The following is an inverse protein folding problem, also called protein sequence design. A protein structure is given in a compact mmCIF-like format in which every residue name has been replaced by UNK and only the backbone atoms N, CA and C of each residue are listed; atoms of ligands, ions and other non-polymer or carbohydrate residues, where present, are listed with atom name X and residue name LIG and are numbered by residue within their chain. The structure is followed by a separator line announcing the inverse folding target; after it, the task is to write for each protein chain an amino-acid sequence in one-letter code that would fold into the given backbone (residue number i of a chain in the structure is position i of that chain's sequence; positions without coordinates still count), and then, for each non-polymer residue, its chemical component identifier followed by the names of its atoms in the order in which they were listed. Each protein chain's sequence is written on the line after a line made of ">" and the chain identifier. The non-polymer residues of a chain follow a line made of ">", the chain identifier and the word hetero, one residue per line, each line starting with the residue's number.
data_IF_939027281010
#
_entry.id   IF_939027281010
#
_cell.length_a   1.000
_cell.length_b   1.000
_cell.length_c   1.000
_cell.angle_alpha   90.00
_cell.angle_beta   90.00
_cell.angle_gamma   90.00
#
_symmetry.space_group_name_H-M   'P 1'
#
loop_
_entity.id
_entity.type
_entity.pdbx_description
1 polymer ?
#
# COMPACT_ATOMS: atom_id res chain seq x y z
N UNK A 1 9.92 12.17 18.07
CA UNK A 1 9.67 11.15 17.69
C UNK A 1 8.41 10.44 18.49
N UNK A 2 7.03 10.52 18.23
CA UNK A 2 5.67 10.28 19.16
C UNK A 2 5.77 8.63 18.92
N UNK A 3 6.17 8.22 19.88
CA UNK A 3 6.26 6.38 19.86
C UNK A 3 4.39 5.79 20.44
N UNK A 4 4.14 5.07 19.44
CA UNK A 4 2.55 4.81 19.85
C UNK A 4 2.98 4.15 21.09
N UNK A 5 1.61 3.75 21.78
CA UNK A 5 1.25 3.09 22.72
C UNK A 5 0.84 1.63 22.88
N UNK A 6 1.32 0.67 22.92
CA UNK A 6 0.53 -0.67 22.91
C UNK A 6 0.16 -0.97 24.06
N UNK A 7 -1.40 -0.95 24.06
CA UNK A 7 -2.45 -1.10 25.60
C UNK A 7 -2.86 -2.91 25.18
N UNK A 8 -3.06 -3.69 26.49
CA UNK A 8 -4.18 -4.18 26.21
C UNK A 8 -5.48 -4.57 27.30
N UNK A 9 -6.05 -4.68 26.69
CA UNK A 9 -7.52 -4.85 27.31
C UNK A 9 -8.47 -5.86 27.51
N UNK A 10 -9.04 -6.37 28.53
CA UNK A 10 -9.66 -7.82 28.66
C UNK A 10 -11.31 -7.52 28.09
N UNK A 11 -11.67 -8.43 27.32
CA UNK A 11 -12.86 -8.23 27.32
C UNK A 11 -14.22 -8.81 28.11
N UNK A 12 -15.20 -8.53 28.02
CA UNK A 12 -15.97 -9.14 29.32
C UNK A 12 -16.38 -10.86 28.75
N UNK A 13 -15.53 -11.37 27.77
CA UNK A 13 -15.61 -12.92 27.28
C UNK A 13 -13.83 -13.33 28.38
N UNK A 14 -13.43 -12.28 28.60
CA UNK A 14 -11.70 -12.48 29.82
C UNK A 14 -11.04 -12.70 28.59
N UNK A 15 -10.76 -12.77 27.20
CA UNK A 15 -10.50 -12.42 26.13
C UNK A 15 -9.51 -10.95 26.03
N UNK A 16 -7.71 -11.28 26.39
CA UNK A 16 -6.71 -10.08 26.04
C UNK A 16 -6.96 -9.96 24.55
N UNK A 17 -6.98 -8.46 24.59
CA UNK A 17 -7.11 -7.97 23.29
C UNK A 17 -5.79 -7.30 23.05
N UNK A 18 -4.82 -6.94 22.30
CA UNK A 18 -3.79 -5.99 22.07
C UNK A 18 -4.53 -4.80 20.93
N UNK A 19 -4.22 -3.52 21.36
CA UNK A 19 -4.66 -2.23 20.99
C UNK A 19 -2.91 -1.16 21.00
N UNK A 20 -3.70 -0.62 19.77
CA UNK A 20 -2.44 0.65 19.21
C UNK A 20 -3.00 1.94 19.46
N UNK A 21 -2.27 2.67 20.10
CA UNK A 21 -2.51 3.90 20.81
C UNK A 21 -2.17 5.37 20.18
N UNK A 22 -2.64 5.36 19.01
CA UNK A 22 -1.61 6.81 18.45
C UNK A 22 -1.91 8.13 18.88
N UNK A 23 -0.97 8.72 19.07
CA UNK A 23 -0.93 10.34 19.47
C UNK A 23 -0.26 10.77 18.46
N UNK A 24 -0.74 12.23 18.85
CA UNK A 24 -0.22 13.30 17.75
C UNK A 24 -0.52 13.06 15.93
N UNK A 25 -1.67 11.88 15.86
CA UNK A 25 -1.70 11.76 14.32
C UNK A 25 -3.18 11.45 14.59
N UNK A 26 -3.51 11.97 13.66
CA UNK A 26 -4.91 12.04 12.57
C UNK A 26 -5.26 10.50 12.37
N UNK A 27 -6.59 9.68 13.03
CA UNK A 27 -6.55 8.43 12.96
C UNK A 27 -7.76 8.48 11.56
N UNK A 28 -8.82 9.70 11.31
CA UNK A 28 -9.87 9.70 10.69
C UNK A 28 -9.80 9.20 9.13
N UNK A 29 -8.69 9.58 8.51
CA UNK A 29 -8.11 9.00 7.29
C UNK A 29 -7.72 7.18 7.59
N UNK A 30 -7.28 6.59 8.84
CA UNK A 30 -7.22 4.98 8.62
C UNK A 30 -8.78 4.47 8.72
N UNK A 31 -9.71 5.47 8.82
CA UNK A 31 -11.10 4.90 9.80
C UNK A 31 -12.00 5.29 8.23
N UNK A 32 -11.39 5.87 7.46
CA UNK A 32 -12.39 6.53 6.17
C UNK A 32 -12.02 5.27 5.58
N UNK A 33 -10.62 4.74 5.36
CA UNK A 33 -9.91 3.52 4.11
C UNK A 33 -10.51 2.02 4.83
N UNK A 34 -10.63 2.10 5.86
CA UNK A 34 -11.53 0.91 6.41
C UNK A 34 -12.48 1.05 6.33
N UNK A 35 -13.33 1.39 6.58
CA UNK A 35 -14.76 1.91 6.02
C UNK A 35 -15.23 0.88 4.61
N UNK A 36 -14.47 2.09 3.59
CA UNK A 36 -14.45 1.26 2.17
C UNK A 36 -14.01 0.14 1.92
N UNK A 37 -12.80 -0.23 2.32
CA UNK A 37 -12.45 -1.79 2.50
C UNK A 37 -13.62 -2.64 3.24
N UNK A 38 -14.29 -2.22 3.89
CA UNK A 38 -15.41 -2.91 4.30
C UNK A 38 -16.98 -3.13 3.52
N UNK A 39 -16.40 -1.86 2.71
CA UNK A 39 -17.72 -1.71 1.64
C UNK A 39 -17.63 -2.61 0.42
N UNK A 40 -16.45 -2.48 0.12
CA UNK A 40 -15.71 -3.45 -0.91
C UNK A 40 -15.73 -4.65 -0.89
N UNK A 41 -15.45 -5.41 0.13
CA UNK A 41 -15.78 -6.38 0.96
C UNK A 41 -17.18 -7.21 0.79
N UNK A 42 -18.06 -6.29 1.29
CA UNK A 42 -19.27 -6.66 0.38
C UNK A 42 -19.91 -6.63 -0.50
N UNK A 43 -19.27 -5.63 -1.61
CA UNK A 43 -19.80 -5.86 -2.96
C UNK A 43 -18.98 -7.84 -3.51
N UNK A 44 -17.60 -7.69 -3.29
CA UNK A 44 -16.84 -9.19 -3.74
C UNK A 44 -17.77 -10.18 -3.15
N UNK A 45 -18.47 -10.20 -2.06
CA UNK A 45 -18.95 -11.35 -1.07
C UNK A 45 -20.24 -11.85 -2.02
N UNK A 46 -20.93 -10.20 -2.72
CA UNK A 46 -22.40 -10.44 -3.11
C UNK A 46 -21.95 -11.10 -5.11
N UNK A 47 -20.85 -10.60 -5.45
CA UNK A 47 -20.58 -11.55 -7.07
C UNK A 47 -20.04 -12.58 -6.48
N UNK A 48 -20.55 -13.77 -7.52
CA UNK A 48 -20.40 -14.88 -7.32
C UNK A 48 -19.05 -15.73 -7.81
N UNK A 49 -18.36 -15.05 -8.88
CA UNK A 49 -17.26 -15.02 -9.35
C UNK A 49 -16.04 -14.66 -8.24
N UNK A 50 -16.17 -13.50 -7.59
CA UNK A 50 -15.17 -13.08 -6.35
C UNK A 50 -15.45 -13.85 -5.00
N UNK A 51 -16.88 -14.36 -4.81
CA UNK A 51 -17.46 -14.99 -3.57
C UNK A 51 -16.56 -16.71 -3.91
N UNK A 52 -16.79 -17.06 -4.63
CA UNK A 52 -16.33 -18.44 -4.74
C UNK A 52 -14.24 -18.26 -4.60
N UNK A 53 -13.48 -17.49 -4.94
CA UNK A 53 -12.36 -17.18 -5.00
C UNK A 53 -11.76 -16.81 -3.35
N UNK A 54 -13.01 -16.35 -2.59
CA UNK A 54 -12.98 -15.87 -1.26
C UNK A 54 -12.09 -14.47 -1.45
N UNK A 55 -12.27 -13.83 -2.57
CA UNK A 55 -11.81 -12.30 -2.43
C UNK A 55 -12.18 -11.26 -1.50
N UNK A 56 -11.25 -10.91 -0.71
CA UNK A 56 -11.74 -9.97 0.46
C UNK A 56 -10.05 -9.33 0.56
N UNK A 57 -10.45 -7.56 1.50
CA UNK A 57 -9.64 -7.33 2.39
C UNK A 57 -9.61 -7.80 3.47
N UNK A 58 -8.58 -7.90 3.88
CA UNK A 58 -8.30 -7.85 5.76
C UNK A 58 -8.64 -6.80 6.26
N UNK A 59 -9.20 -6.47 6.74
CA UNK A 59 -9.54 -5.02 7.69
C UNK A 59 -9.66 -5.04 8.98
N UNK A 60 -9.21 -4.05 9.91
CA UNK A 60 -8.91 -3.71 10.97
C UNK A 60 -9.52 -2.43 12.00
N UNK A 61 -10.31 -2.72 13.25
CA UNK A 61 -11.18 -1.63 13.77
C UNK A 61 -10.55 -0.15 14.28
N UNK A 62 -11.00 1.09 13.58
CA UNK A 62 -10.40 2.27 13.93
C UNK A 62 -11.43 2.68 15.36
N UNK A 63 -11.14 3.22 15.81
CA UNK A 63 -11.57 4.22 16.51
C UNK A 63 -10.85 5.57 16.87
N UNK A 64 -11.55 6.93 15.85
CA UNK A 64 -10.61 8.43 16.36
C UNK A 64 -11.27 8.49 17.80
N UNK A 65 -10.72 9.44 18.41
CA UNK A 65 -11.13 9.33 19.81
C UNK A 65 -11.54 11.35 19.41
N UNK A 66 -9.89 11.56 18.82
CA UNK A 66 -9.88 13.36 18.52
C UNK A 66 -8.79 13.85 17.26
N UNK A 67 -9.35 14.97 17.15
CA UNK A 67 -7.68 15.22 15.84
C UNK A 67 -6.57 14.86 16.03
N UNK A 68 -6.26 14.14 16.76
CA UNK A 68 -4.96 14.28 17.06
C UNK A 68 -4.79 12.80 18.04
N UNK A 69 -6.04 12.10 18.08
CA UNK A 69 -5.64 10.80 18.68
C UNK A 69 -6.57 9.64 18.36
N UNK A 70 -5.90 8.70 18.44
CA UNK A 70 -6.98 7.37 18.01
C UNK A 70 -6.55 6.06 18.30
N UNK A 71 -7.39 5.44 18.81
CA UNK A 71 -7.69 3.93 18.74
C UNK A 71 -7.56 2.67 17.81
N UNK A 72 -6.38 1.82 17.34
CA UNK A 72 -6.48 0.65 16.58
C UNK A 72 -6.75 -0.19 16.75
N UNK A 73 -7.40 -1.75 16.41
CA UNK A 73 -7.02 -3.03 16.80
C UNK A 73 -5.52 -3.31 16.41
N UNK A 74 -4.83 -3.83 16.83
CA UNK A 74 -4.03 -4.74 16.78
C UNK A 74 -4.40 -5.78 16.10
N UNK A 75 -3.56 -6.50 14.71
CA UNK A 75 -4.25 -7.22 13.89
C UNK A 75 -2.99 -8.33 14.74
N UNK A 76 -3.55 -9.03 15.37
CA UNK A 76 -2.84 -10.39 15.96
C UNK A 76 -2.39 -11.52 14.91
N UNK A 77 -1.19 -11.90 14.79
CA UNK A 77 -0.46 -12.92 14.34
C UNK A 77 -0.12 -12.14 12.97
N UNK A 78 0.38 -11.09 12.84
CA UNK A 78 0.94 -10.28 11.40
C UNK A 78 2.58 -10.38 11.68
N UNK A 79 3.04 -9.90 10.65
CA UNK A 79 4.08 -9.82 10.49
C UNK A 79 4.63 -8.56 9.15
N UNK A 80 5.26 -7.28 9.64
CA UNK A 80 5.51 -6.37 8.40
C UNK A 80 6.33 -7.17 7.26
N UNK A 81 6.01 -7.62 5.87
CA UNK A 81 6.85 -8.00 4.92
C UNK A 81 8.33 -7.45 5.30
N UNK A 82 8.69 -6.53 5.15
CA UNK A 82 10.03 -6.01 5.33
C UNK A 82 10.92 -6.45 6.88
N UNK A 83 10.01 -6.98 8.05
CA UNK A 83 10.39 -7.65 9.21
C UNK A 83 11.02 -8.96 8.81
N UNK A 84 10.36 -9.51 7.55
CA UNK A 84 10.83 -10.87 7.14
C UNK A 84 12.08 -11.04 6.16
N UNK A 85 11.80 -9.80 5.43
CA UNK A 85 12.95 -9.51 4.32
C UNK A 85 14.27 -8.51 4.70
N UNK A 86 14.08 -7.81 5.35
CA UNK A 86 15.37 -7.03 5.38
C UNK A 86 15.56 -6.72 7.12
N UNK A 87 14.76 -7.12 8.59
CA UNK A 87 14.18 -7.12 9.36
C UNK A 87 15.66 -7.60 10.29
N UNK A 88 15.56 -7.33 11.83
CA UNK A 88 16.09 -7.90 12.48
C UNK A 88 15.73 -8.38 13.64
N UNK A 89 14.91 -10.02 14.22
CA UNK A 89 16.09 -11.01 13.34
C UNK A 89 16.20 -11.55 12.05
N UNK A 90 14.84 -11.71 11.58
CA UNK A 90 15.46 -12.30 10.24
C UNK A 90 15.10 -11.30 9.24
N UNK A 91 16.75 -11.67 8.58
CA UNK A 91 16.78 -11.21 7.08
C UNK A 91 17.20 -11.79 5.93
N UNK A 92 16.41 -12.22 5.41
CA UNK A 92 15.69 -13.62 4.13
C UNK A 92 16.61 -13.18 3.06
N UNK A 93 17.17 -12.24 2.82
CA UNK A 93 17.89 -11.88 1.93
C UNK A 93 19.45 -12.10 2.04
N UNK A 94 19.98 -11.74 3.53
CA UNK A 94 20.96 -12.30 4.10
C UNK A 94 21.49 -13.83 4.15
N UNK A 95 20.38 -14.30 4.51
CA UNK A 95 20.15 -15.85 4.93
C UNK A 95 20.63 -16.65 3.92
N UNK A 96 19.56 -16.56 2.44
CA UNK A 96 19.45 -17.13 1.09
C UNK A 96 21.04 -16.57 0.32
N UNK A 97 21.06 -15.50 0.68
CA UNK A 97 22.20 -14.71 -0.37
C UNK A 97 23.04 -13.66 0.29
N UNK A 98 24.07 -14.41 1.04
CA UNK A 98 24.66 -13.80 1.82
C UNK A 98 26.27 -12.69 1.53
N UNK A 99 26.19 -13.38 -0.22
CA UNK A 99 27.31 -12.26 -0.62
C UNK A 99 26.88 -11.32 -1.53
N UNK A 100 25.41 -11.11 -1.71
CA UNK A 100 24.89 -10.38 -2.52
C UNK A 100 25.08 -8.78 -1.86
N UNK A 101 24.41 -7.74 -2.43
CA UNK A 101 23.56 -6.43 -1.82
C UNK A 101 23.07 -6.73 -0.85
N UNK A 102 23.14 -5.54 0.40
CA UNK A 102 22.02 -5.36 1.42
C UNK A 102 21.57 -4.99 1.37
N UNK A 103 20.00 -4.73 1.98
CA UNK A 103 19.12 -3.51 1.68
C UNK A 103 19.38 -1.94 2.14
N UNK A 104 20.38 -2.12 3.03
CA UNK A 104 21.13 -0.61 3.12
C UNK A 104 22.04 0.11 2.43
N UNK A 105 22.94 -1.21 1.67
CA UNK A 105 23.88 -0.90 0.35
C UNK A 105 22.76 -0.42 -1.02
N UNK A 106 21.93 -1.14 -1.34
CA UNK A 106 20.92 -1.29 -2.07
C UNK A 106 20.24 0.61 -1.76
N UNK A 107 19.80 0.72 -1.01
CA UNK A 107 19.27 2.08 -0.61
C UNK A 107 20.69 3.05 -1.08
N UNK A 108 21.28 2.84 -0.04
CA UNK A 108 22.97 4.36 -0.22
C UNK A 108 22.85 4.36 -1.62
N UNK A 109 23.28 3.24 -2.75
CA UNK A 109 23.56 3.33 -3.85
C UNK A 109 22.86 4.02 -4.87
N UNK A 110 21.46 3.65 -4.37
CA UNK A 110 20.34 4.46 -5.58
C UNK A 110 20.07 5.76 -4.78
N UNK A 111 20.44 5.92 -3.67
CA UNK A 111 20.23 7.26 -3.61
C UNK A 111 21.08 8.74 -3.93
N UNK A 112 22.37 7.70 -4.23
CA UNK A 112 23.76 8.32 -4.54
C UNK A 112 23.71 8.59 -6.23
N UNK A 113 23.44 7.24 -6.62
CA UNK A 113 23.10 7.67 -8.40
C UNK A 113 22.64 8.56 -8.86
N UNK A 114 23.24 9.46 -9.65
CA UNK A 114 23.15 10.67 -10.93
C UNK A 114 22.12 9.63 -11.60
N UNK A 115 22.32 8.31 -12.60
CA UNK A 115 21.47 7.38 -13.61
C UNK A 115 20.61 6.87 -12.58
N UNK A 116 19.59 7.08 -11.83
CA UNK A 116 18.67 6.18 -11.49
C UNK A 116 18.28 4.74 -11.88
N UNK A 117 18.64 4.85 -13.05
CA UNK A 117 17.75 3.63 -13.59
C UNK A 117 18.79 2.47 -14.31
N UNK A 118 20.42 3.12 -14.79
CA UNK A 118 21.51 2.21 -14.72
C UNK A 118 21.61 1.63 -13.00
N UNK A 119 21.33 2.42 -12.08
CA UNK A 119 21.73 2.15 -10.85
C UNK A 119 20.62 1.16 -10.13
N UNK A 120 19.70 1.21 -10.60
CA UNK A 120 18.31 -0.05 -10.45
C UNK A 120 18.43 -1.34 -11.03
N UNK A 121 18.74 -1.30 -12.28
CA UNK A 121 19.20 -2.09 -12.76
C UNK A 121 20.41 -2.93 -12.21
N UNK A 122 21.68 -2.52 -11.95
CA UNK A 122 22.71 -2.62 -11.36
C UNK A 122 22.27 -3.60 -10.24
N UNK A 123 21.40 -3.09 -9.24
CA UNK A 123 21.02 -3.58 -8.27
C UNK A 123 20.20 -5.07 -8.01
N UNK A 124 19.09 -4.74 -9.35
CA UNK A 124 18.46 -6.35 -9.42
C UNK A 124 19.51 -7.08 -10.04
N UNK A 125 20.47 -7.20 -10.55
CA UNK A 125 21.40 -8.10 -10.64
C UNK A 125 22.07 -8.22 -9.62
N UNK A 126 22.55 -7.76 -8.53
CA UNK A 126 23.14 -8.16 -7.07
C UNK A 126 21.96 -8.24 -6.25
N UNK A 127 20.72 -8.38 -6.26
CA UNK A 127 19.71 -8.74 -5.44
C UNK A 127 18.99 -9.63 -5.98
N UNK A 128 18.47 -10.58 -5.44
CA UNK A 128 17.58 -11.95 -5.99
C UNK A 128 16.36 -11.78 -5.37
N UNK A 129 15.36 -11.79 -5.39
CA UNK A 129 13.91 -12.37 -4.78
C UNK A 129 14.41 -13.13 -3.78
N UNK A 130 13.56 -13.49 -2.80
CA UNK A 130 13.41 -14.56 -1.81
C UNK A 130 12.32 -14.68 -1.06
N UNK A 131 10.78 -13.98 -1.08
CA UNK A 131 9.93 -14.30 -0.57
C UNK A 131 9.15 -15.17 -0.48
N UNK A 132 9.02 -16.13 -1.42
CA UNK A 132 8.78 -17.69 -1.53
C UNK A 132 8.97 -18.02 -0.47
N UNK A 133 10.31 -18.05 0.07
CA UNK A 133 10.83 -18.76 1.24
C UNK A 133 10.29 -18.57 2.43
N UNK A 134 9.28 -17.60 2.41
CA UNK A 134 8.98 -17.06 3.73
C UNK A 134 7.55 -18.28 4.00
N UNK A 135 6.94 -18.84 2.77
CA UNK A 135 6.06 -19.61 2.73
C UNK A 135 6.44 -20.93 3.00
N UNK A 136 7.39 -21.67 2.53
CA UNK A 136 8.44 -22.70 2.85
C UNK A 136 8.53 -22.68 4.02
N UNK A 137 9.03 -22.15 4.72
CA UNK A 137 9.62 -21.92 6.03
C UNK A 137 8.36 -21.96 7.14
N UNK A 138 7.35 -21.24 6.92
CA UNK A 138 6.50 -20.79 7.81
C UNK A 138 5.13 -22.17 7.55
N UNK A 139 4.99 -22.71 6.12
CA UNK A 139 4.02 -23.50 6.30
C UNK A 139 4.47 -25.12 5.59
N UNK A 140 5.61 -25.73 6.09
CA UNK A 140 5.86 -26.82 5.45
C UNK A 140 5.07 -28.15 4.87
N UNK A 141 3.79 -28.10 5.26
CA UNK A 141 2.53 -28.62 4.72
C UNK A 141 2.31 -28.74 3.82
N UNK A 142 1.24 -29.39 2.87
CA UNK A 142 0.47 -28.78 2.13
C UNK A 142 -0.31 -27.49 1.98
N UNK A 143 -0.57 -27.56 2.98
CA UNK A 143 -1.11 -26.00 2.96
C UNK A 143 -0.66 -24.58 2.60
N UNK A 144 0.72 -24.93 2.31
CA UNK A 144 1.42 -23.99 1.66
C UNK A 144 1.12 -23.25 0.33
N UNK A 145 0.62 -23.89 -0.35
CA UNK A 145 -0.53 -23.63 -1.49
C UNK A 145 -1.81 -23.17 -1.32
N UNK A 146 -2.37 -23.53 -0.63
CA UNK A 146 -3.63 -22.91 -0.33
C UNK A 146 -3.61 -21.31 0.75
N UNK A 147 -2.06 -21.28 1.26
CA UNK A 147 -1.81 -20.22 2.32
C UNK A 147 -0.98 -19.24 0.89
N UNK A 148 -0.18 -19.44 0.05
CA UNK A 148 0.49 -18.98 -1.21
C UNK A 148 -0.96 -18.26 -1.85
N UNK A 149 -1.97 -19.18 -2.57
CA UNK A 149 -2.83 -18.71 -3.03
C UNK A 149 -4.06 -17.98 -2.17
N UNK A 150 -4.21 -17.94 -1.12
CA UNK A 150 -4.67 -16.50 -0.19
C UNK A 150 -3.65 -15.32 -0.43
N UNK A 151 -2.64 -15.47 -0.24
CA UNK A 151 -1.56 -14.37 -0.40
C UNK A 151 -1.45 -13.73 -1.70
N UNK A 152 -2.00 -14.21 -2.75
CA UNK A 152 -1.66 -13.85 -3.87
C UNK A 152 -3.06 -12.82 -4.42
N UNK A 153 -4.34 -14.01 -3.53
CA UNK A 153 -5.48 -13.12 -4.09
C UNK A 153 -5.73 -11.62 -3.10
N UNK A 154 -4.97 -12.11 -1.76
CA UNK A 154 -5.06 -10.96 -0.90
C UNK A 154 -4.28 -9.24 -1.83
N UNK A 155 -2.87 -9.77 -2.56
CA UNK A 155 -2.08 -8.68 -3.00
C UNK A 155 -3.00 -8.37 -4.06
N UNK A 156 -3.55 -9.16 -5.09
CA UNK A 156 -4.55 -8.85 -5.99
C UNK A 156 -5.11 -7.14 -5.59
N UNK A 157 -6.43 -8.18 -4.49
CA UNK A 157 -7.69 -7.28 -4.43
C UNK A 157 -7.26 -5.95 -3.70
N UNK A 158 -6.02 -5.78 -2.73
CA UNK A 158 -5.35 -4.54 -2.26
C UNK A 158 -4.76 -3.74 -3.24
N UNK A 159 -4.05 -4.36 -4.44
CA UNK A 159 -3.41 -3.39 -5.33
C UNK A 159 -4.48 -2.88 -6.35
N UNK A 160 -5.44 -3.58 -6.67
CA UNK A 160 -6.30 -2.76 -7.53
C UNK A 160 -7.25 -1.64 -6.91
N UNK A 161 -7.63 -2.16 -5.57
CA UNK A 161 -8.53 -0.72 -4.25
C UNK A 161 -7.78 0.10 -4.06
N UNK A 162 -6.09 -0.45 -3.82
CA UNK A 162 -5.29 0.43 -3.55
C UNK A 162 -4.91 1.76 -4.31
N UNK A 163 -5.24 1.41 -5.94
CA UNK A 163 -4.82 2.09 -6.95
C UNK A 163 -6.46 2.97 -6.75
N UNK A 164 -7.58 2.36 -6.88
CA UNK A 164 -8.64 3.08 -7.38
C UNK A 164 -8.94 4.65 -6.52
N UNK A 165 -8.48 3.92 -4.84
CA UNK A 165 -8.71 5.00 -3.83
C UNK A 165 -7.48 5.56 -3.72
N UNK A 166 -6.40 5.22 -4.67
CA UNK A 166 -5.06 6.34 -4.60
C UNK A 166 -4.23 6.34 -3.58
N UNK A 167 -4.32 5.06 -2.88
CA UNK A 167 -3.63 4.66 -1.44
C UNK A 167 -1.88 4.78 -1.98
N UNK A 168 -1.06 5.92 -1.41
CA UNK A 168 0.22 5.99 -0.96
C UNK A 168 1.02 5.21 -0.09
N UNK A 169 2.33 5.59 -0.20
CA UNK A 169 3.12 5.13 1.23
C UNK A 169 3.53 4.07 1.57
N UNK A 170 3.42 2.99 0.49
CA UNK A 170 3.73 1.10 0.43
C UNK A 170 4.01 0.51 0.65
N UNK A 171 5.32 1.74 1.45
CA UNK A 171 6.45 1.02 1.71
C UNK A 171 6.51 -0.84 2.64
N UNK A 172 7.55 -1.74 2.86
CA UNK A 172 7.49 -2.91 2.96
C UNK A 172 7.44 -3.10 4.62
N UNK A 173 7.30 -1.87 5.42
CA UNK A 173 6.77 -1.88 6.74
C UNK A 173 5.11 -1.89 7.00
N UNK A 174 4.75 -1.14 6.13
CA UNK A 174 3.39 -0.87 6.08
C UNK A 174 2.60 -2.08 5.21
N UNK A 175 2.88 -2.96 5.19
CA UNK A 175 2.30 -4.36 4.25
C UNK A 175 2.92 -5.24 5.10
N UNK A 176 2.14 -5.92 5.62
CA UNK A 176 1.88 -7.38 6.88
C UNK A 176 1.23 -8.68 6.33
N UNK A 177 2.14 -9.70 6.69
CA UNK A 177 1.35 -10.56 6.07
C UNK A 177 0.73 -11.18 7.45
N UNK A 178 -0.60 -11.82 7.62
CA UNK A 178 -1.25 -12.50 8.71
C UNK A 178 -0.48 -13.94 8.23
N UNK A 179 0.13 -14.28 9.39
CA UNK A 179 1.58 -15.67 9.69
C UNK A 179 0.33 -16.92 9.88
N UNK A 180 -0.85 -16.57 10.07
CA UNK A 180 -2.55 -17.72 10.34
C UNK A 180 -2.19 -17.63 8.70
N UNK A 181 -3.11 -16.90 8.48
CA UNK A 181 -3.91 -17.41 6.81
C UNK A 181 -2.99 -16.71 5.26
N UNK A 182 -1.91 -16.39 5.47
CA UNK A 182 -1.46 -15.92 4.43
C UNK A 182 -1.75 -14.85 3.69
N UNK A 183 -2.69 -14.29 4.37
CA UNK A 183 -3.39 -12.91 3.44
C UNK A 183 -2.28 -11.72 3.99
N UNK A 184 -2.44 -11.23 2.69
CA UNK A 184 -1.87 -9.16 3.37
C UNK A 184 -2.66 -8.09 3.91
N UNK A 185 -2.05 -7.75 4.88
CA UNK A 185 -2.90 -6.64 5.66
C UNK A 185 -1.93 -5.49 5.01
N UNK A 186 -3.15 -3.90 5.10
CA UNK A 186 -2.67 -2.79 4.65
C UNK A 186 -2.41 -2.29 6.06
N UNK A 187 -1.40 -1.78 6.50
CA UNK A 187 -1.99 -0.40 7.37
C UNK A 187 -1.65 0.65 7.07
N UNK A 188 -1.66 1.97 8.27
CA UNK A 188 -1.10 3.54 8.27
C UNK A 188 -1.40 3.84 6.54
N UNK A 189 -2.70 4.58 6.65
CA UNK A 189 -3.48 5.07 5.52
C UNK A 189 -3.33 7.13 5.93
N UNK A 190 -1.86 7.53 5.86
CA UNK A 190 -1.52 8.38 6.23
C UNK A 190 -1.51 9.27 4.73
N UNK A 191 -1.64 8.62 3.59
CA UNK A 191 -1.24 8.93 1.61
C UNK A 191 -2.67 8.35 1.09
N UNK A 192 -3.30 8.82 1.14
CA UNK A 192 -3.99 8.89 0.06
C UNK A 192 -5.15 9.32 -0.99
N UNK A 193 -5.80 8.97 -1.81
CA UNK A 193 -6.54 10.08 -3.14
C UNK A 193 -5.17 10.07 -3.72
N UNK A 194 -4.62 9.46 -4.22
CA UNK A 194 -3.03 10.28 -5.25
C UNK A 194 -2.26 11.07 -4.73
N UNK A 195 -2.36 11.13 -3.10
CA UNK A 195 -1.19 12.57 -2.55
C UNK A 195 0.27 11.99 -2.46
N UNK A 196 0.36 10.58 -3.11
CA UNK A 196 1.89 10.17 -3.22
C UNK A 196 2.49 10.73 -4.94
N UNK A 197 1.46 11.17 -5.13
CA UNK A 197 2.16 12.05 -6.56
C UNK A 197 2.60 13.64 -6.29
N UNK A 198 2.04 14.03 -5.07
CA UNK A 198 2.71 14.89 -4.59
C UNK A 198 3.70 15.57 -3.58
N UNK A 199 4.25 13.91 -3.13
CA UNK A 199 5.66 14.19 -2.35
C UNK A 199 6.77 14.55 -3.02
N UNK A 200 7.82 14.97 -2.10
CA UNK A 200 8.87 15.68 -2.89
C UNK A 200 9.67 14.66 -4.15
N UNK A 201 9.44 13.22 -3.46
CA UNK A 201 9.59 12.49 -4.80
C UNK A 201 8.18 11.28 -4.59
N UNK A 202 7.59 11.74 -6.11
CA UNK A 202 6.19 11.25 -6.28
C UNK A 202 6.65 9.99 -6.20
N UNK A 203 5.77 9.22 -5.88
CA UNK A 203 5.27 7.34 -6.00
C UNK A 203 4.43 7.34 -8.02
N UNK A 204 5.42 6.50 -8.15
CA UNK A 204 5.35 6.51 -9.90
C UNK A 204 4.72 5.42 -10.18
N UNK A 205 4.10 4.85 -9.06
CA UNK A 205 4.09 3.46 -9.60
C UNK A 205 2.47 3.08 -8.86
N UNK A 206 1.22 2.46 -9.62
CA UNK A 206 0.00 2.75 -8.84
C UNK A 206 -0.41 1.28 -7.97
N UNK A 207 0.72 0.89 -7.44
CA UNK A 207 0.80 0.05 -6.08
C UNK A 207 2.18 -1.13 -6.26
N UNK A 208 2.25 -1.04 -4.93
CA UNK A 208 3.37 -1.98 -4.56
C UNK A 208 3.66 -3.46 -5.33
N UNK A 209 3.86 -3.88 -6.26
CA UNK A 209 3.96 -5.13 -7.08
C UNK A 209 5.60 -5.31 -7.74
N UNK A 210 6.73 -4.89 -6.60
CA UNK A 210 7.63 -5.59 -6.77
C UNK A 210 8.44 -6.88 -6.81
N UNK A 211 10.10 -6.92 -7.31
CA UNK A 211 10.42 -8.63 -7.49
C UNK A 211 10.22 -9.51 -6.15
N UNK A 212 9.92 -9.06 -4.74
CA UNK A 212 10.07 -9.82 -3.74
C UNK A 212 8.56 -10.17 -3.66
N UNK A 213 7.41 -9.79 -3.78
CA UNK A 213 6.00 -9.53 -4.12
C UNK A 213 5.51 -10.37 -4.97
N UNK A 214 5.95 -10.26 -6.30
CA UNK A 214 5.93 -10.77 -7.64
C UNK A 214 6.22 -12.47 -7.13
N UNK A 215 7.56 -12.65 -6.34
CA UNK A 215 8.25 -14.02 -6.17
C UNK A 215 7.18 -14.80 -5.23
N UNK A 216 7.02 -14.33 -4.03
CA UNK A 216 5.86 -15.19 -3.28
C UNK A 216 4.73 -15.27 -3.75
N UNK A 217 4.73 -14.98 -4.90
CA UNK A 217 3.46 -15.81 -5.94
C UNK A 217 3.79 -17.58 -6.08
N UNK A 218 5.23 -17.31 -6.35
CA UNK A 218 5.42 -18.73 -7.03
C UNK A 218 5.50 -18.93 -8.37
N UNK A 219 6.01 -19.84 -8.88
CA UNK A 219 6.40 -19.72 -9.94
C UNK A 219 5.55 -18.93 -11.64
N UNK A 220 4.13 -18.93 -11.46
CA UNK A 220 3.13 -18.09 -11.96
C UNK A 220 3.83 -16.61 -12.19
N UNK A 221 4.18 -16.23 -10.99
CA UNK A 221 3.95 -14.83 -10.32
C UNK A 221 2.86 -14.06 -11.05
N UNK A 222 2.86 -13.10 -11.56
CA UNK A 222 1.73 -12.54 -12.01
C UNK A 222 0.51 -13.07 -13.08
N UNK A 223 1.27 -14.04 -13.61
CA UNK A 223 0.45 -14.71 -14.67
C UNK A 223 -0.34 -15.97 -14.41
N UNK A 224 -1.59 -15.67 -14.22
CA UNK A 224 -2.39 -16.32 -13.79
C UNK A 224 -2.82 -16.06 -12.58
N UNK A 225 -3.36 -16.24 -11.40
CA UNK A 225 -3.98 -16.04 -10.23
C UNK A 225 -4.35 -14.52 -10.14
N UNK A 226 -2.81 -14.32 -9.66
CA UNK A 226 -2.98 -12.81 -9.74
C UNK A 226 -4.36 -12.02 -10.79
N UNK A 227 -2.95 -11.90 -12.02
CA UNK A 227 -4.11 -11.21 -13.16
C UNK A 227 -5.77 -11.36 -13.12
N UNK A 228 -6.09 -12.69 -12.79
CA UNK A 228 -7.43 -12.94 -12.96
C UNK A 228 -7.87 -12.62 -12.33
N UNK A 229 -7.70 -12.67 -10.46
CA UNK A 229 -8.05 -11.96 -9.63
C UNK A 229 -8.24 -10.51 -9.51
N UNK A 230 -7.23 -9.63 -9.65
CA UNK A 230 -7.45 -7.96 -10.24
C UNK A 230 -8.48 -7.90 -11.11
N UNK A 231 -8.54 -8.62 -12.46
CA UNK A 231 -9.84 -8.93 -13.61
C UNK A 231 -11.04 -8.65 -12.53
N UNK A 232 -11.12 -9.87 -11.72
CA UNK A 232 -12.52 -10.18 -11.11
C UNK A 232 -12.89 -8.81 -10.26
N UNK A 233 -11.84 -7.95 -9.62
CA UNK A 233 -12.23 -7.49 -8.55
C UNK A 233 -12.33 -5.83 -9.56
N UNK A 234 -11.91 -5.42 -10.10
CA UNK A 234 -11.97 -4.44 -11.07
C UNK A 234 -13.40 -4.58 -11.71
N UNK A 235 -13.60 -5.39 -12.08
CA UNK A 235 -15.09 -5.81 -12.69
C UNK A 235 -16.28 -5.48 -12.11
N UNK A 236 -15.70 -6.35 -10.46
CA UNK A 236 -16.94 -5.47 -9.58
C UNK A 236 -16.93 -4.15 -8.60
N UNK A 237 -16.15 -3.67 -8.72
CA UNK A 237 -15.44 -2.36 -8.55
C UNK A 237 -15.90 -1.37 -9.50
N UNK A 238 -16.03 -1.64 -11.11
CA UNK A 238 -16.65 -0.87 -11.85
C UNK A 238 -18.29 -0.84 -11.94
N UNK A 239 -18.73 -2.11 -11.80
CA UNK A 239 -20.22 -2.44 -11.90
C UNK A 239 -21.23 -1.76 -10.53
N UNK A 240 -20.32 -1.44 -9.34
CA UNK A 240 -20.41 -0.91 -8.23
C UNK A 240 -19.93 0.39 -8.08
N UNK A 241 -19.73 0.81 -8.81
CA UNK A 241 -18.77 2.30 -9.15
C UNK A 241 -19.35 3.54 -8.58
N UNK A 242 -20.58 3.76 -8.93
CA UNK A 242 -21.45 4.85 -8.11
C UNK A 242 -21.13 4.80 -6.22
N UNK A 243 -21.85 3.37 -5.98
CA UNK A 243 -21.86 3.15 -4.41
C UNK A 243 -20.58 3.47 -3.93
N UNK A 244 -19.48 3.26 -4.51
CA UNK A 244 -18.33 3.48 -4.00
C UNK A 244 -17.94 4.99 -4.25
N UNK A 245 -18.21 5.69 -5.09
CA UNK A 245 -17.81 7.30 -5.48
C UNK A 245 -18.98 7.96 -4.20
N UNK A 246 -19.68 7.61 -3.87
CA UNK A 246 -20.68 8.03 -3.25
C UNK A 246 -20.12 8.12 -1.47
N UNK A 247 -19.18 7.00 -1.64
CA UNK A 247 -18.49 7.00 0.23
C UNK A 247 -17.30 7.87 0.30
N UNK A 248 -16.70 7.92 -0.94
CA UNK A 248 -15.81 8.59 -0.99
C UNK A 248 -16.86 10.23 -1.03
N UNK A 249 -17.65 10.76 -1.67
CA UNK A 249 -17.94 11.97 -1.64
C UNK A 249 -18.72 12.51 -0.33
N UNK A 250 -19.20 11.29 0.49
CA UNK A 250 -19.54 11.83 2.04
C UNK A 250 -18.70 12.05 2.74
N UNK A 251 -16.86 11.79 2.15
CA UNK A 251 -16.06 12.08 3.33
C UNK A 251 -15.65 13.56 2.71
N UNK A 252 -15.49 13.56 1.33
CA UNK A 252 -15.18 15.20 0.34
C UNK A 252 -15.63 16.06 0.99
N UNK A 253 -17.45 15.80 1.97
CA UNK A 253 -17.65 16.71 2.48
C UNK A 253 -17.87 16.55 3.76
N UNK A 254 -17.37 15.78 4.73
CA UNK A 254 -16.16 16.18 5.86
C UNK A 254 -15.49 17.53 6.35
N UNK A 255 -15.77 18.55 6.78
CA UNK A 255 -15.54 19.60 6.61
C UNK A 255 -14.26 19.75 7.90
N UNK A 256 -14.11 18.42 8.85
CA UNK A 256 -12.76 18.19 9.55
C UNK A 256 -11.84 17.20 8.86
N UNK A 257 -11.87 16.95 8.18
CA UNK A 257 -10.75 16.34 6.71
C UNK A 257 -10.03 17.10 6.42
N UNK A 258 -8.68 16.39 6.36
CA UNK A 258 -7.82 17.49 6.02
C UNK A 258 -7.24 16.82 4.52
N UNK A 259 -7.90 17.42 3.14
CA UNK A 259 -7.74 17.25 2.02
C UNK A 259 -6.43 17.28 1.41
N UNK A 260 -5.40 18.28 2.41
CA UNK A 260 -4.31 18.15 1.86
C UNK A 260 -2.57 17.71 2.68
N UNK A 261 -2.23 17.46 1.85
CA UNK A 261 -1.39 16.51 2.82
C UNK A 261 0.13 17.87 3.11
N UNK A 262 -0.06 18.18 3.85
CA UNK A 262 0.49 19.35 3.78
C UNK A 262 2.35 19.45 4.31
N UNK A 263 3.00 20.06 3.11
CA UNK A 263 4.08 20.30 2.89
C UNK A 263 5.57 19.68 4.38
N UNK A 264 5.19 19.98 5.35
CA UNK A 264 5.72 19.30 6.58
C UNK A 264 5.33 17.47 6.86
N UNK A 265 3.99 17.34 6.41
CA UNK A 265 3.92 16.04 6.65
C UNK A 265 4.30 15.11 5.49
N UNK A 266 4.59 15.83 4.44
CA UNK A 266 5.25 15.18 3.29
C UNK A 266 6.97 15.37 3.16
N UNK A 267 6.97 15.88 4.07
CA UNK A 267 8.73 15.87 4.49
C UNK A 267 8.74 14.56 5.32
N UNK A 268 7.75 14.65 6.56
CA UNK A 268 7.68 13.53 7.83
C UNK A 268 7.76 12.22 7.12
N UNK A 269 6.72 11.79 5.99
CA UNK A 269 6.61 10.64 4.99
C UNK A 269 8.25 10.27 4.83
N UNK A 270 9.06 11.07 4.03
CA UNK A 270 9.77 10.92 3.49
C UNK A 270 11.46 11.62 4.14
N UNK A 271 10.95 11.50 5.78
CA UNK A 271 12.08 12.05 6.34
C UNK A 271 12.84 11.24 7.33
N UNK A 272 13.08 9.98 6.92
CA UNK A 272 14.24 8.54 6.90
C UNK A 272 15.55 9.22 6.17
N UNK A 273 15.92 10.18 6.72
CA UNK A 273 17.07 11.04 6.29
C UNK A 273 17.69 11.70 5.60
N UNK A 274 17.28 12.57 4.89
CA UNK A 274 18.30 13.59 4.14
C UNK A 274 18.90 14.82 5.37
N UNK A 275 19.62 15.35 4.74
CA UNK A 275 20.67 16.55 5.63
C UNK A 275 19.61 17.85 5.07
N UNK A 276 20.54 18.96 5.82
CA UNK A 276 19.92 19.88 6.61
C UNK A 276 19.33 20.94 4.72
N UNK A 277 19.81 20.68 3.88
CA UNK A 277 19.41 21.19 2.71
C UNK A 277 17.99 21.60 2.35
N UNK A 278 17.29 20.42 2.74
CA UNK A 278 16.02 20.12 2.29
C UNK A 278 14.81 21.46 2.94
N UNK A 279 15.68 21.64 3.78
CA UNK A 279 14.77 23.22 5.11
C UNK A 279 14.40 23.81 4.04
N UNK A 280 15.30 24.67 3.64
CA UNK A 280 15.50 25.39 2.93
C UNK A 280 14.31 25.66 1.29
N UNK A 281 14.28 25.03 1.23
CA UNK A 281 13.15 25.12 -0.33
C UNK A 281 11.36 25.09 0.45
N UNK A 282 11.26 24.85 1.66
CA UNK A 282 9.65 24.75 2.35
C UNK A 282 9.68 26.30 2.43
N UNK A 283 10.24 27.01 3.56
CA UNK A 283 10.11 28.58 3.92
C UNK A 283 9.58 29.33 2.12
N UNK A 284 9.73 28.97 1.23
CA UNK A 284 9.11 29.90 -0.18
C UNK A 284 8.06 29.53 -0.69
N UNK A 285 7.81 28.07 0.03
CA UNK A 285 6.05 27.19 -0.34
C UNK A 285 5.23 27.61 0.37
N UNK A 286 5.68 28.45 1.63
CA UNK A 286 4.76 28.39 2.76
C UNK A 286 3.28 28.94 2.44
N UNK A 287 3.53 30.38 1.16
CA UNK A 287 3.00 31.47 1.19
C UNK A 287 1.98 31.20 -0.26
N UNK A 288 1.63 29.73 -0.82
CA UNK A 288 0.60 29.97 -2.31
C UNK A 288 -0.07 28.87 -1.82
N UNK A 289 -0.99 27.92 -0.68
CA UNK A 289 -2.03 27.22 -0.57
C UNK A 289 -3.54 28.21 0.08
N UNK A 290 -3.79 28.53 -1.14
CA UNK A 290 -5.45 28.70 -0.43
C UNK A 290 -6.02 28.45 -1.64
N UNK A 291 -5.92 27.10 -2.39
CA UNK A 291 -6.41 26.08 -3.13
C UNK A 291 -7.68 25.82 -2.60
N UNK A 292 -8.89 26.02 -3.00
CA UNK A 292 -10.00 25.81 -2.78
C UNK A 292 -10.45 24.95 -1.79
N UNK A 293 -10.22 23.99 -0.94
CA UNK A 293 -10.74 22.96 -0.29
C UNK A 293 -11.72 21.80 -1.29
N UNK A 294 -12.84 22.68 -1.57
CA UNK A 294 -13.96 22.07 -2.10
C UNK A 294 -13.10 21.76 -3.50
N UNK A 295 -12.83 22.52 -3.91
CA UNK A 295 -12.42 22.22 -5.63
C UNK A 295 -10.95 21.04 -5.68
N UNK A 296 -10.16 20.78 -4.70
CA UNK A 296 -9.50 19.89 -4.56
C UNK A 296 -9.92 18.23 -4.10
N UNK A 297 -11.00 18.59 -3.38
CA UNK A 297 -11.96 17.51 -3.17
C UNK A 297 -12.74 16.43 -4.26
N UNK A 298 -13.50 17.66 -5.09
CA UNK A 298 -14.04 17.25 -6.35
C UNK A 298 -13.16 17.32 -7.53
N UNK A 299 -11.89 17.28 -7.46
CA UNK A 299 -10.92 16.70 -8.28
C UNK A 299 -10.37 15.20 -7.90
N UNK A 300 -10.09 14.81 -6.30
CA UNK A 300 -9.96 13.38 -5.59
C UNK A 300 -11.47 12.80 -6.52
N UNK A 301 -12.72 13.39 -6.30
CA UNK A 301 -14.22 12.19 -6.89
C UNK A 301 -13.66 12.21 -7.95
N UNK A 302 -13.57 13.04 -9.15
CA UNK A 302 -13.32 13.09 -10.37
C UNK A 302 -12.31 12.09 -11.21
N UNK A 303 -11.58 12.14 -10.26
CA UNK A 303 -10.08 10.86 -10.42
C UNK A 303 -10.45 9.81 -10.23
N UNK A 304 -10.92 9.22 -8.79
CA UNK A 304 -11.53 7.94 -8.88
C UNK A 304 -12.23 7.63 -9.59
N UNK A 305 -13.48 8.31 -10.31
CA UNK A 305 -14.47 8.05 -10.94
C UNK A 305 -13.45 7.27 -12.51
N UNK A 306 -12.74 8.48 -12.75
CA UNK A 306 -12.32 8.25 -14.10
C UNK A 306 -11.56 6.80 -14.11
N UNK A 307 -10.55 6.54 -12.94
CA UNK A 307 -10.26 5.20 -12.41
C UNK A 307 -11.16 4.10 -12.86
N UNK A 308 -12.47 4.45 -12.15
CA UNK A 308 -13.50 3.16 -12.19
C UNK A 308 -14.13 3.09 -13.94
N UNK A 309 -14.30 3.88 -14.78
CA UNK A 309 -14.37 4.28 -15.79
C UNK A 309 -13.68 3.67 -16.93
N UNK A 310 -12.06 3.45 -16.02
CA UNK A 310 -10.97 2.90 -17.53
C UNK A 310 -9.96 4.07 -17.58
N UNK A 311 -10.35 5.56 -17.33
CA UNK A 311 -8.98 6.34 -17.34
C UNK A 311 -8.25 6.89 -16.69
N UNK A 312 -6.50 5.69 -17.38
CA UNK A 312 -5.69 5.87 -16.48
C UNK A 312 -5.28 7.60 -16.72
N UNK A 313 -4.98 7.60 -17.83
CA UNK A 313 -4.65 8.92 -18.02
C UNK A 313 -6.20 9.82 -18.40
N UNK A 314 -6.18 11.27 -18.00
CA UNK A 314 -7.56 11.61 -17.67
C UNK A 314 -7.87 12.77 -19.30
N UNK A 315 -7.28 12.27 -20.28
CA UNK A 315 -7.22 12.91 -21.47
C UNK A 315 -6.91 11.81 -22.28
N UNK A 316 -6.89 10.52 -21.93
CA UNK A 316 -7.05 8.90 -23.01
C UNK A 316 -8.03 8.57 -23.52
N UNK A 317 -8.29 7.44 -23.96
CA UNK A 317 -9.15 6.52 -24.06
C UNK A 317 -9.56 5.60 -22.73
N UNK A 318 -10.74 5.01 -22.76
CA UNK A 318 -11.22 4.34 -21.71
C UNK A 318 -10.75 3.01 -21.63
N UNK A 319 -10.18 1.92 -21.30
CA UNK A 319 -9.74 0.94 -21.29
C UNK A 319 -10.36 -0.49 -20.93
N UNK A 320 -10.40 -1.05 -21.37
CA UNK A 320 -11.44 -2.83 -21.20
C UNK A 320 -10.62 -2.78 -19.44
N UNK A 321 -11.68 -3.81 -19.04
CA UNK A 321 -11.04 -4.48 -17.50
C UNK A 321 -9.63 -4.85 -17.70
N UNK A 322 -9.65 -6.05 -18.90
CA UNK A 322 -8.31 -6.44 -18.91
C UNK A 322 -7.29 -5.44 -19.27
N UNK A 323 -7.41 -4.44 -19.82
CA UNK A 323 -6.18 -3.57 -20.88
C UNK A 323 -5.89 -3.04 -19.77
N UNK A 324 -6.88 -2.39 -18.41
CA UNK A 324 -6.46 -1.85 -17.63
C UNK A 324 -5.67 -2.04 -16.47
N UNK A 325 -5.98 -3.65 -16.25
CA UNK A 325 -5.08 -4.68 -15.36
C UNK A 325 -3.94 -4.66 -15.97
N UNK A 326 -3.89 -5.01 -16.86
CA UNK A 326 -2.45 -5.21 -17.81
C UNK A 326 -1.48 -4.25 -17.63
N UNK A 327 -1.89 -3.04 -18.19
CA UNK A 327 -1.29 -1.94 -17.94
C UNK A 327 -0.94 -1.41 -16.56
N UNK A 328 -1.63 -1.37 -16.04
CA UNK A 328 -1.50 -0.92 -14.27
C UNK A 328 -0.09 -2.09 -13.48
N UNK A 329 -0.26 -3.82 -13.83
CA UNK A 329 0.83 -4.34 -13.72
C UNK A 329 1.89 -4.30 -14.36
N UNK A 330 2.19 -3.78 -15.51
CA UNK A 330 3.28 -2.80 -16.37
C UNK A 330 3.69 -1.77 -15.90
N UNK A 331 3.06 -0.82 -15.36
CA UNK A 331 3.48 0.41 -14.77
C UNK A 331 3.81 -0.19 -13.58
N UNK A 332 3.38 -1.15 -12.77
CA UNK A 332 4.06 -1.09 -11.37
C UNK A 332 5.16 -1.69 -11.35
N UNK A 333 5.65 -2.31 -12.17
CA UNK A 333 6.64 -3.03 -12.44
C UNK A 333 7.81 -2.43 -13.60
N UNK A 334 7.45 -1.37 -13.87
CA UNK A 334 8.80 -0.62 -14.79
C UNK A 334 9.66 -0.25 -14.08
N UNK A 335 10.92 -0.78 -14.54
CA UNK A 335 12.26 -0.20 -13.80
C UNK A 335 11.94 1.39 -13.89
N UNK A 336 11.85 2.34 -15.24
CA UNK A 336 11.82 3.79 -15.30
C UNK A 336 11.06 4.21 -13.70
N UNK A 337 9.73 3.49 -14.17
CA UNK A 337 8.83 4.21 -12.49
C UNK A 337 9.96 3.63 -11.76
N UNK A 338 9.90 2.34 -11.08
CA UNK A 338 10.63 2.05 -9.49
C UNK A 338 11.66 2.60 -9.29
N UNK A 339 12.42 2.92 -10.10
CA UNK A 339 14.15 3.85 -9.82
C UNK A 339 13.88 5.52 -9.43
N UNK A 340 12.80 5.73 -9.78
CA UNK A 340 12.45 6.96 -9.77
C UNK A 340 12.15 7.42 -7.96
N UNK A 341 11.49 6.57 -7.53
CA UNK A 341 10.63 6.26 -6.21
C UNK A 341 11.80 6.60 -5.13
N UNK A 342 10.93 7.34 -3.95
CA UNK A 342 12.31 7.70 -2.98
C UNK A 342 12.66 5.71 -2.41
N UNK A 343 14.15 6.04 -2.02
CA UNK A 343 14.96 4.69 -1.70
C UNK A 343 14.48 3.99 -0.88
N UNK A 344 13.74 5.19 0.62
CA UNK A 344 13.20 4.15 1.49
C UNK A 344 11.97 3.36 1.20
N UNK A 345 11.33 3.88 0.73
CA UNK A 345 10.23 2.50 -0.40
C UNK A 345 10.97 1.13 -0.23
N UNK A 346 12.12 1.18 -1.38
CA UNK A 346 12.64 0.00 -1.28
C UNK A 346 12.17 -0.62 -2.41
N UNK A 347 12.31 -0.23 -3.82
CA UNK A 347 11.78 -0.44 -4.78
C UNK A 347 12.70 -1.83 -5.50
N UNK A 348 13.70 -2.45 -4.88
CA UNK A 348 13.90 -3.39 -5.17
C UNK A 348 13.69 -5.04 -4.19
N UNK A 349 13.01 -4.18 -2.77
CA UNK A 349 12.10 -5.27 -1.89
C UNK A 349 10.58 -5.58 -2.45
#
# INVERSE_FOLDING_TARGET
>A
VHKPKIIYCYGSDGVRRKQLVKGNDDTRQDLVIEQAFDIVNSFLNEDPNTRRRHLQIKTYKVTPLDTVAGVLEWVDNTMPMGGYLNGKPVDAHMRYHPHEWKHVQCRSYLQKATDKYAAYLDIQQHFTPVFHHYFLEKYPDPATYSRRAAYTRSVAVTSIVGHVLGIGDRHSQNILIDEATGELVHIDFGVVFDQGMTLITPETVPFRLTRDVVDGMGCNGVDGVFTRCCEETLKVLRKKGNALATIVEVFIHDPLYNWTLSPGRALQVQKDKADNDVQMLVDAAADDDDENVADLAARVLLRVKQKLQGYEDPTGEAMSVEGQVKHLIQVARDPHNLCKIYPGWGPWL
#
